data_IF_203134667356
#
_entry.id   IF_203134667356
#
_cell.length_a   1.000
_cell.length_b   1.000
_cell.length_c   1.000
_cell.angle_alpha   90.00
_cell.angle_beta   90.00
_cell.angle_gamma   90.00
#
_symmetry.space_group_name_H-M   'P 1'
#
loop_
_entity.id
_entity.type
_entity.pdbx_description
1 polymer ?
#
# COMPACT_ATOMS: atom_id res chain seq x y z
N UNK A 1 13.16 8.50 -30.01
CA UNK A 1 13.71 7.62 -29.54
C UNK A 1 14.16 8.43 -28.61
N UNK A 2 13.20 8.13 -27.45
CA UNK A 2 13.68 8.43 -26.17
C UNK A 2 14.85 7.47 -25.60
N UNK A 3 16.05 7.43 -25.42
CA UNK A 3 16.82 6.77 -24.52
C UNK A 3 16.28 6.50 -23.31
N UNK A 4 15.68 5.39 -22.84
CA UNK A 4 15.67 5.03 -20.98
C UNK A 4 16.94 5.09 -20.59
N UNK A 5 17.45 5.88 -19.80
CA UNK A 5 18.73 5.29 -19.42
C UNK A 5 18.61 4.33 -18.09
N UNK A 6 18.98 3.28 -18.48
CA UNK A 6 18.74 2.11 -17.71
C UNK A 6 19.15 2.83 -15.69
N UNK A 7 18.08 2.02 -14.97
CA UNK A 7 18.17 2.20 -13.30
C UNK A 7 19.65 1.92 -12.82
N UNK A 8 20.25 3.00 -11.64
CA UNK A 8 21.29 2.70 -11.60
C UNK A 8 21.52 0.90 -10.67
N UNK A 9 22.60 0.63 -10.69
CA UNK A 9 22.66 -1.03 -10.51
C UNK A 9 21.87 -1.92 -9.04
N UNK A 10 21.41 -0.62 -8.11
CA UNK A 10 20.98 -0.13 -7.36
C UNK A 10 19.60 -0.59 -6.70
N UNK A 11 19.03 -0.45 -7.69
CA UNK A 11 17.62 -0.41 -7.95
C UNK A 11 16.54 -1.43 -8.47
N UNK A 12 15.72 -1.69 -7.87
CA UNK A 12 14.43 -2.85 -8.26
C UNK A 12 13.83 -1.91 -9.29
N UNK A 13 13.65 -2.47 -10.84
CA UNK A 13 13.07 -1.67 -11.42
C UNK A 13 11.89 -2.34 -11.79
N UNK A 14 10.30 -1.87 -11.20
CA UNK A 14 9.12 -2.29 -11.29
C UNK A 14 8.54 -2.59 -12.55
N UNK A 15 8.87 -1.98 -13.45
CA UNK A 15 8.51 -1.66 -15.03
C UNK A 15 9.73 -2.82 -15.95
N UNK A 16 10.81 -3.01 -15.78
CA UNK A 16 11.65 -2.95 -16.60
C UNK A 16 12.68 -4.19 -15.70
N UNK A 17 12.82 -5.59 -16.72
CA UNK A 17 13.79 -6.32 -16.56
C UNK A 17 15.14 -6.63 -16.92
N UNK A 18 16.13 -6.96 -16.99
CA UNK A 18 17.23 -7.33 -17.45
C UNK A 18 16.76 -8.51 -17.78
N UNK A 19 16.64 -8.93 -19.21
CA UNK A 19 16.35 -10.10 -20.17
C UNK A 19 17.64 -10.59 -20.49
N UNK A 20 17.97 -12.15 -20.55
CA UNK A 20 19.63 -12.12 -21.50
C UNK A 20 18.25 -12.52 -22.89
N UNK A 21 18.92 -12.09 -24.03
CA UNK A 21 18.55 -12.44 -25.23
C UNK A 21 17.42 -12.21 -25.57
N UNK A 22 16.36 -11.68 -25.75
CA UNK A 22 14.85 -11.43 -25.91
C UNK A 22 14.99 -10.80 -27.36
N UNK A 23 13.68 -10.72 -28.70
CA UNK A 23 13.78 -9.78 -29.40
C UNK A 23 13.38 -8.93 -29.54
N UNK A 24 12.74 -8.20 -28.71
CA UNK A 24 12.04 -6.47 -27.98
C UNK A 24 12.45 -5.79 -26.62
N UNK A 25 14.06 -6.34 -26.24
CA UNK A 25 14.21 -5.09 -25.75
C UNK A 25 15.49 -4.33 -26.41
N UNK A 26 15.70 -3.21 -25.57
CA UNK A 26 16.97 -2.50 -25.80
C UNK A 26 18.52 -2.91 -24.96
N UNK A 27 19.06 -3.43 -25.81
CA UNK A 27 21.02 -3.43 -25.68
C UNK A 27 21.06 -2.58 -24.48
N UNK A 28 21.21 -2.61 -23.46
CA UNK A 28 22.47 -1.77 -22.54
C UNK A 28 23.42 -2.30 -22.48
N UNK A 29 24.68 -1.86 -22.36
CA UNK A 29 26.01 -1.91 -21.71
C UNK A 29 26.02 -2.15 -19.83
N UNK A 30 26.49 -2.85 -19.23
CA UNK A 30 26.42 -2.75 -18.19
C UNK A 30 27.91 -2.91 -17.82
N UNK A 31 28.69 -1.52 -17.21
CA UNK A 31 30.09 -1.87 -16.36
C UNK A 31 29.97 -2.89 -15.12
N UNK A 32 30.68 -4.04 -14.83
CA UNK A 32 30.62 -4.64 -13.58
C UNK A 32 31.98 -4.30 -12.96
N UNK A 33 32.15 -3.82 -11.85
CA UNK A 33 33.35 -3.98 -10.70
C UNK A 33 33.37 -5.01 -10.04
N UNK A 34 34.55 -6.04 -10.81
CA UNK A 34 34.78 -6.96 -10.07
C UNK A 34 35.79 -7.08 -8.56
N UNK A 35 35.62 -7.23 -7.56
CA UNK A 35 36.42 -7.36 -6.37
C UNK A 35 37.71 -7.45 -6.38
N UNK A 36 38.30 -7.62 -7.82
CA UNK A 36 40.07 -7.44 -8.37
C UNK A 36 39.77 -6.47 -9.13
N UNK A 37 39.28 -5.51 -9.22
CA UNK A 37 39.60 -4.08 -9.68
C UNK A 37 39.34 -4.01 -11.38
N UNK A 38 38.80 -5.41 -12.17
CA UNK A 38 38.49 -5.33 -13.53
C UNK A 38 37.26 -4.78 -13.83
N UNK A 39 36.87 -4.21 -14.07
CA UNK A 39 35.76 -3.64 -15.33
C UNK A 39 35.18 -5.21 -16.49
N UNK A 40 34.45 -5.81 -15.92
CA UNK A 40 33.71 -6.19 -17.53
C UNK A 40 32.85 -5.43 -17.77
N UNK A 41 32.35 -5.65 -18.92
CA UNK A 41 31.33 -4.89 -19.66
C UNK A 41 29.99 -6.05 -20.52
N UNK A 42 29.33 -6.10 -19.69
CA UNK A 42 28.34 -7.05 -20.17
C UNK A 42 27.08 -6.73 -20.70
N UNK A 43 27.10 -7.29 -21.85
CA UNK A 43 25.42 -6.51 -22.61
C UNK A 43 24.65 -7.33 -22.28
N UNK A 44 23.42 -6.65 -21.93
CA UNK A 44 22.31 -7.59 -21.92
C UNK A 44 20.86 -6.12 -22.15
N UNK A 45 20.22 -7.24 -22.47
CA UNK A 45 18.61 -7.02 -23.21
C UNK A 45 17.68 -6.17 -21.69
N UNK A 46 17.35 -5.42 -21.52
CA UNK A 46 16.57 -4.68 -20.94
C UNK A 46 14.75 -4.54 -21.85
N UNK A 47 13.56 -4.87 -21.28
CA UNK A 47 12.47 -5.20 -21.66
C UNK A 47 11.73 -4.71 -20.49
N UNK A 48 10.52 -4.66 -21.07
CA UNK A 48 9.22 -4.77 -19.88
C UNK A 48 9.11 -6.04 -19.26
N UNK A 49 8.78 -5.67 -17.67
CA UNK A 49 8.31 -7.26 -17.76
C UNK A 49 7.20 -8.02 -17.92
N UNK A 50 6.75 -9.15 -18.29
CA UNK A 50 5.63 -9.93 -18.43
C UNK A 50 4.25 -9.15 -18.33
N UNK A 51 4.20 -9.37 -16.69
CA UNK A 51 2.74 -8.19 -16.31
C UNK A 51 2.98 -6.71 -16.90
N UNK A 52 4.35 -6.00 -17.13
CA UNK A 52 4.06 -4.84 -17.64
C UNK A 52 3.78 -4.63 -18.79
N UNK A 53 4.24 -5.97 -19.82
CA UNK A 53 4.30 -5.94 -21.37
C UNK A 53 2.62 -4.82 -22.13
N UNK A 54 1.53 -5.42 -21.86
CA UNK A 54 0.37 -4.45 -22.07
C UNK A 54 0.18 -3.03 -21.72
N UNK A 55 0.94 -2.83 -21.09
CA UNK A 55 1.09 -1.58 -20.46
C UNK A 55 1.95 -0.61 -21.09
N UNK A 56 3.47 -0.83 -21.54
CA UNK A 56 4.06 -0.80 -22.17
C UNK A 56 4.07 -0.59 -23.58
N UNK A 57 3.63 -1.41 -24.24
CA UNK A 57 2.99 -1.35 -25.48
C UNK A 57 2.18 -0.18 -25.49
N UNK A 58 1.10 -0.13 -24.65
CA UNK A 58 0.18 1.48 -24.59
C UNK A 58 0.93 2.64 -24.66
N UNK A 59 2.38 2.34 -23.20
CA UNK A 59 3.00 3.86 -23.48
C UNK A 59 3.77 4.32 -24.66
N UNK A 60 3.77 3.24 -25.48
CA UNK A 60 4.77 3.44 -26.79
C UNK A 60 3.84 3.53 -27.78
N UNK A 61 1.95 3.58 -27.85
CA UNK A 61 1.61 4.03 -28.67
C UNK A 61 0.85 5.33 -28.60
N UNK A 62 1.14 5.62 -26.74
CA UNK A 62 0.53 6.90 -26.17
C UNK A 62 1.47 8.12 -26.50
N UNK A 63 0.87 9.39 -27.04
CA UNK A 63 1.73 10.38 -27.45
C UNK A 63 2.15 11.18 -26.06
N UNK A 64 3.01 11.87 -25.75
CA UNK A 64 3.44 12.68 -24.59
C UNK A 64 2.54 13.43 -24.41
N UNK A 65 2.19 13.99 -24.99
CA UNK A 65 0.77 15.25 -24.59
C UNK A 65 -0.71 14.40 -24.05
N UNK A 66 -0.86 13.24 -24.81
CA UNK A 66 -1.80 12.54 -23.74
C UNK A 66 -1.74 12.50 -22.92
N UNK A 67 -0.63 11.68 -22.21
CA UNK A 67 -0.11 11.79 -20.86
C UNK A 67 0.02 12.71 -20.22
N UNK A 68 0.37 13.97 -20.93
CA UNK A 68 -0.16 15.19 -19.99
C UNK A 68 -1.17 15.70 -19.77
N UNK A 69 -2.07 15.11 -20.61
CA UNK A 69 -3.73 15.65 -20.57
C UNK A 69 -4.01 15.00 -19.56
N UNK A 70 -3.95 13.57 -19.40
CA UNK A 70 -4.75 12.47 -18.36
C UNK A 70 -4.03 12.82 -17.16
N UNK A 71 -2.71 13.29 -16.77
CA UNK A 71 -2.54 13.96 -15.61
C UNK A 71 -3.75 14.86 -15.08
N UNK A 72 -3.49 16.10 -15.84
CA UNK A 72 -4.02 17.30 -15.89
C UNK A 72 -5.56 16.86 -15.19
N UNK A 73 -6.24 16.14 -15.63
CA UNK A 73 -7.63 15.54 -15.65
C UNK A 73 -7.62 15.01 -14.35
N UNK A 74 -6.30 13.93 -13.83
CA UNK A 74 -6.18 13.64 -13.00
C UNK A 74 -6.57 14.58 -11.45
N UNK A 75 -5.81 15.39 -11.49
CA UNK A 75 -5.29 16.50 -10.67
C UNK A 75 -6.78 17.36 -10.38
N UNK A 76 -6.96 17.78 -11.34
CA UNK A 76 -8.67 18.69 -11.65
C UNK A 76 -9.64 17.60 -10.84
N UNK A 77 -9.99 16.21 -11.09
CA UNK A 77 -10.51 15.46 -10.61
C UNK A 77 -10.49 15.58 -9.22
N UNK A 78 -9.11 15.12 -8.52
CA UNK A 78 -9.13 15.11 -7.11
C UNK A 78 -9.10 16.34 -6.59
N UNK A 79 -8.68 17.52 -7.51
CA UNK A 79 -9.23 18.93 -6.65
C UNK A 79 -10.47 19.13 -6.24
N UNK A 80 -11.60 18.80 -7.57
CA UNK A 80 -13.03 18.77 -7.32
C UNK A 80 -13.58 18.25 -6.23
N UNK A 81 -13.21 16.77 -5.92
CA UNK A 81 -13.83 15.66 -4.80
C UNK A 81 -13.28 16.59 -3.53
N UNK A 82 -12.14 17.09 -3.38
CA UNK A 82 -11.51 17.73 -2.32
C UNK A 82 -10.62 16.15 -1.29
N UNK A 83 -10.13 15.68 -2.73
CA UNK A 83 -8.69 14.75 -2.33
C UNK A 83 -7.88 15.37 -1.74
N UNK A 84 -7.48 16.17 -0.98
CA UNK A 84 -6.35 16.85 -0.24
C UNK A 84 -5.95 16.59 0.90
N UNK A 85 -4.77 16.94 1.52
CA UNK A 85 -4.59 16.65 2.87
C UNK A 85 -3.81 18.15 3.51
N UNK A 86 -3.73 18.39 4.80
CA UNK A 86 -3.09 19.23 5.22
C UNK A 86 -1.83 18.80 6.03
N UNK A 87 -0.45 19.53 5.57
CA UNK A 87 0.28 19.41 6.07
C UNK A 87 0.33 19.74 7.66
N UNK A 88 0.12 18.80 8.67
CA UNK A 88 0.78 19.26 10.18
C UNK A 88 1.39 19.90 10.46
N UNK A 89 2.21 21.63 10.92
CA UNK A 89 3.00 22.61 10.86
C UNK A 89 3.09 23.09 10.12
N UNK A 90 1.85 23.16 9.14
CA UNK A 90 2.07 24.02 7.96
C UNK A 90 0.73 25.15 8.30
N UNK A 91 1.20 26.71 9.08
CA UNK A 91 0.72 27.52 9.56
C UNK A 91 -0.44 28.40 8.38
N UNK A 92 0.41 28.11 7.30
CA UNK A 92 -0.59 28.50 5.93
C UNK A 92 -1.79 27.88 5.40
N UNK A 93 -2.19 26.83 6.07
CA UNK A 93 -3.14 25.99 5.80
C UNK A 93 -3.39 25.48 4.69
N UNK A 94 -2.59 25.40 3.57
CA UNK A 94 -2.47 24.86 2.34
C UNK A 94 -2.84 23.69 2.28
N UNK A 95 -4.13 23.54 1.55
CA UNK A 95 -4.29 22.18 1.05
C UNK A 95 -3.41 21.79 0.19
N UNK A 96 -2.85 20.60 0.06
CA UNK A 96 -2.07 20.01 -1.00
C UNK A 96 -2.94 18.76 -1.63
N UNK A 97 -2.82 18.50 -2.79
CA UNK A 97 -3.31 17.58 -3.74
C UNK A 97 -2.72 16.27 -3.23
N UNK A 98 -3.10 15.00 -3.00
CA UNK A 98 -2.51 13.77 -2.71
C UNK A 98 -1.86 13.72 -4.22
N UNK A 99 -0.42 13.25 -4.47
CA UNK A 99 0.00 13.16 -6.08
C UNK A 99 0.03 11.80 -6.23
N UNK A 100 -0.56 11.92 -7.55
CA UNK A 100 -0.91 10.76 -8.33
C UNK A 100 0.00 10.17 -9.10
N UNK A 101 0.30 8.98 -9.36
CA UNK A 101 1.33 8.48 -10.69
C UNK A 101 0.41 8.00 -11.71
N UNK A 102 0.57 8.88 -12.81
CA UNK A 102 -0.24 7.70 -13.81
C UNK A 102 0.22 6.27 -14.48
N UNK A 103 1.00 5.98 -14.00
CA UNK A 103 2.06 5.06 -14.09
C UNK A 103 1.56 4.12 -13.13
N UNK A 104 0.86 2.70 -13.13
CA UNK A 104 0.36 2.11 -11.74
C UNK A 104 1.44 1.08 -11.57
N UNK A 105 1.70 0.95 -10.06
CA UNK A 105 2.32 -0.07 -9.68
C UNK A 105 1.52 -1.45 -9.96
N UNK A 106 1.73 -2.37 -10.74
CA UNK A 106 1.33 -3.57 -10.98
C UNK A 106 2.02 -4.57 -10.01
N UNK A 107 0.81 -5.43 -8.80
CA UNK A 107 1.42 -6.53 -8.33
C UNK A 107 0.64 -7.97 -9.37
N UNK A 108 1.26 -8.92 -9.40
CA UNK A 108 0.66 -9.71 -9.88
C UNK A 108 -0.36 -10.75 -9.18
N UNK A 109 -1.08 -11.81 -9.36
CA UNK A 109 -1.75 -12.86 -8.80
C UNK A 109 -0.99 -13.15 -7.65
N UNK A 110 0.22 -14.03 -8.14
CA UNK A 110 1.20 -14.42 -7.67
C UNK A 110 1.93 -13.31 -6.45
N UNK A 111 2.52 -12.79 -6.72
CA UNK A 111 2.85 -11.83 -5.73
C UNK A 111 1.59 -11.38 -4.73
N UNK A 112 0.80 -11.14 -4.97
CA UNK A 112 -0.46 -10.86 -4.03
C UNK A 112 -0.89 -12.21 -3.42
N UNK A 113 -0.68 -13.22 -3.83
CA UNK A 113 -1.17 -14.02 -3.20
C UNK A 113 -0.30 -14.88 -1.85
N UNK A 114 1.41 -14.48 -1.97
CA UNK A 114 2.26 -14.43 -1.26
C UNK A 114 2.34 -13.53 -0.30
N UNK A 115 1.79 -12.12 -0.53
CA UNK A 115 2.28 -11.29 0.09
C UNK A 115 0.93 -11.32 1.33
N UNK A 116 -0.26 -11.80 0.89
CA UNK A 116 -1.49 -12.17 1.51
C UNK A 116 -1.10 -13.05 2.39
N UNK A 117 -0.66 -14.00 2.21
CA UNK A 117 -0.46 -15.45 3.21
C UNK A 117 0.32 -14.60 4.26
N UNK A 118 1.55 -13.94 3.85
CA UNK A 118 2.64 -13.41 4.81
C UNK A 118 2.17 -12.58 5.73
N UNK A 119 1.13 -11.92 5.13
CA UNK A 119 0.17 -10.55 6.00
C UNK A 119 -0.41 -11.07 6.54
N UNK A 120 -1.44 -11.81 6.33
CA UNK A 120 -2.52 -13.02 7.32
C UNK A 120 -1.58 -13.52 8.31
N UNK A 121 -0.46 -13.95 8.07
CA UNK A 121 0.37 -14.72 9.38
C UNK A 121 0.73 -13.54 10.16
N UNK A 122 1.92 -12.48 9.71
CA UNK A 122 2.01 -11.61 10.90
C UNK A 122 0.50 -11.36 11.59
N UNK A 123 -0.42 -10.33 11.09
CA UNK A 123 -1.23 -9.87 11.70
C UNK A 123 -1.88 -11.02 12.71
N UNK A 124 -1.92 -12.21 12.65
CA UNK A 124 -2.59 -13.39 13.41
C UNK A 124 -1.66 -13.81 14.31
N UNK A 125 -0.24 -13.52 14.37
CA UNK A 125 0.90 -13.68 15.48
C UNK A 125 0.61 -12.25 16.15
N UNK A 126 0.70 -11.38 15.60
CA UNK A 126 0.32 -9.78 16.62
C UNK A 126 -1.28 -10.17 17.05
N UNK A 127 -1.90 -10.30 17.02
CA UNK A 127 -3.93 -10.78 17.29
C UNK A 127 -2.79 -11.77 18.68
N UNK A 128 -2.11 -12.87 18.90
CA UNK A 128 -2.26 -13.64 19.16
C UNK A 128 -1.34 -12.86 20.92
N UNK A 129 -0.26 -12.24 20.47
CA UNK A 129 0.84 -11.25 21.15
C UNK A 129 -0.19 -10.50 21.88
N UNK A 130 -1.11 -9.92 21.68
CA UNK A 130 -1.65 -8.87 22.34
C UNK A 130 -2.67 -9.67 23.36
N UNK A 131 -3.56 -10.90 22.53
CA UNK A 131 -4.26 -11.40 23.39
C UNK A 131 -3.23 -12.69 24.80
N UNK A 132 -1.96 -12.63 24.40
CA UNK A 132 -1.20 -13.07 25.68
C UNK A 132 -0.78 -11.70 26.36
N UNK A 133 -0.20 -11.15 26.04
CA UNK A 133 0.09 -9.91 27.24
C UNK A 133 -0.93 -9.40 27.83
N UNK A 134 -1.92 -9.61 27.27
CA UNK A 134 -3.09 -9.11 28.39
C UNK A 134 -3.73 -10.38 29.10
N UNK A 135 -3.29 -11.08 29.12
CA UNK A 135 -3.84 -12.50 29.45
C UNK A 135 -2.85 -13.13 30.52
N UNK A 136 -2.46 -14.36 30.01
CA UNK A 136 -1.47 -15.02 30.20
C UNK A 136 -0.06 -14.84 30.70
N UNK A 137 0.42 -13.60 29.85
CA UNK A 137 1.81 -13.13 29.75
C UNK A 137 3.17 -14.54 29.71
N UNK A 138 2.49 -15.22 28.63
CA UNK A 138 3.39 -16.43 28.41
C UNK A 138 4.89 -16.06 27.73
N UNK A 139 4.72 -14.73 27.07
CA UNK A 139 5.89 -14.59 25.97
C UNK A 139 7.01 -13.41 27.44
N UNK A 140 6.41 -12.83 28.42
CA UNK A 140 6.98 -12.12 29.53
C UNK A 140 7.25 -13.26 30.40
N UNK A 141 6.59 -14.28 30.76
CA UNK A 141 7.13 -15.50 31.85
C UNK A 141 8.67 -15.97 31.11
N UNK A 142 8.21 -16.16 30.17
CA UNK A 142 9.62 -17.15 29.56
C UNK A 142 10.83 -16.10 29.01
N UNK A 143 10.98 -14.75 29.19
CA UNK A 143 11.73 -13.88 28.87
C UNK A 143 12.25 -13.72 27.53
N UNK A 144 11.36 -13.92 27.12
CA UNK A 144 11.71 -13.00 25.50
C UNK A 144 11.32 -12.00 24.97
N UNK A 145 10.75 -11.24 26.09
CA UNK A 145 10.54 -9.85 25.95
C UNK A 145 10.15 -9.09 27.31
N UNK A 146 11.36 -8.39 27.32
CA UNK A 146 11.17 -8.07 29.03
C UNK A 146 10.13 -6.99 29.27
N UNK A 147 9.82 -7.28 30.20
CA UNK A 147 8.68 -6.87 31.09
C UNK A 147 8.17 -5.17 31.05
N UNK A 148 9.40 -4.61 31.31
CA UNK A 148 9.42 -3.18 31.24
C UNK A 148 8.84 -2.53 29.89
N UNK A 149 9.47 -3.47 29.02
CA UNK A 149 9.23 -3.17 27.69
C UNK A 149 7.36 -2.82 27.44
N UNK A 150 6.47 -3.81 27.93
CA UNK A 150 5.22 -3.42 27.85
C UNK A 150 4.55 -2.82 28.93
N UNK A 151 4.73 -3.04 30.26
CA UNK A 151 4.10 -2.43 31.70
C UNK A 151 4.59 -1.08 31.19
N UNK A 152 5.96 -0.47 30.94
CA UNK A 152 6.82 0.52 31.10
C UNK A 152 5.74 1.42 29.75
N UNK A 153 5.03 0.79 28.96
CA UNK A 153 4.86 1.30 27.71
C UNK A 153 3.31 2.33 27.97
N UNK A 154 3.87 3.27 27.79
CA UNK A 154 2.42 4.53 27.78
C UNK A 154 0.88 3.73 26.95
N UNK A 155 0.97 2.82 25.88
CA UNK A 155 0.33 2.61 25.37
C UNK A 155 -0.31 1.16 25.97
N UNK A 156 0.23 0.72 26.68
CA UNK A 156 -0.04 -0.27 27.48
C UNK A 156 -1.48 -0.13 28.06
N UNK A 157 -2.48 -0.65 28.12
CA UNK A 157 -3.88 -0.25 28.52
C UNK A 157 -3.89 -1.52 29.67
N UNK A 158 -3.61 -0.90 31.04
CA UNK A 158 -4.39 -1.76 32.21
C UNK A 158 -5.65 -2.08 32.68
N UNK A 159 -6.14 -1.77 32.15
CA UNK A 159 -7.66 -1.66 32.14
C UNK A 159 -8.48 -2.94 31.01
N UNK A 160 -7.82 -3.29 30.22
CA UNK A 160 -7.76 -4.58 29.55
C UNK A 160 -7.05 -5.51 29.72
N UNK A 161 -6.28 -5.93 31.15
CA UNK A 161 -5.54 -6.76 31.43
C UNK A 161 -7.03 -7.72 32.16
N UNK A 162 -6.92 -9.19 31.46
CA UNK A 162 -8.47 -9.61 31.85
C UNK A 162 -9.66 -9.73 31.25
N UNK A 163 -9.75 -8.92 30.12
CA UNK A 163 -10.70 -8.46 29.16
C UNK A 163 -10.76 -9.40 28.28
N UNK A 164 -11.85 -10.26 28.02
CA UNK A 164 -12.29 -10.95 26.87
C UNK A 164 -13.00 -10.21 26.00
N UNK A 165 -12.23 -9.76 24.26
CA UNK A 165 -12.47 -9.34 23.13
C UNK A 165 -12.82 -10.74 22.54
N UNK A 166 -14.48 -9.93 21.17
CA UNK A 166 -14.68 -10.31 20.33
C UNK A 166 -13.66 -11.04 19.95
N UNK A 167 -14.33 -12.87 19.58
CA UNK A 167 -12.94 -13.49 18.42
C UNK A 167 -11.83 -13.31 18.40
N UNK A 168 -11.26 -12.73 19.95
CA UNK A 168 -9.76 -12.57 20.36
C UNK A 168 -9.08 -11.74 19.18
N UNK A 169 -9.85 -10.83 18.82
CA UNK A 169 -9.11 -9.71 18.08
C UNK A 169 -8.97 -8.74 18.28
N UNK A 170 -8.12 -8.35 18.97
CA UNK A 170 -7.70 -7.05 19.81
C UNK A 170 -7.31 -5.88 18.72
N UNK A 171 -6.63 -6.25 17.26
CA UNK A 171 -6.68 -5.28 16.26
C UNK A 171 -7.43 -6.07 14.86
N UNK A 172 -8.18 -5.02 14.82
CA UNK A 172 -9.17 -5.31 13.43
C UNK A 172 -8.52 -4.98 11.84
N UNK A 173 -8.07 -3.77 12.59
CA UNK A 173 -7.86 -3.06 10.99
C UNK A 173 -6.37 -2.99 11.31
N UNK A 174 -5.49 -3.36 10.04
CA UNK A 174 -3.87 -3.16 10.02
C UNK A 174 -3.39 -2.67 8.96
N UNK A 175 -2.34 -1.50 8.97
CA UNK A 175 -2.07 -1.00 8.00
C UNK A 175 -0.56 -1.62 8.01
N UNK A 176 0.12 -2.49 7.38
CA UNK A 176 1.57 -3.23 7.20
C UNK A 176 1.88 -2.61 5.98
N UNK A 177 3.05 -1.53 6.46
CA UNK A 177 4.04 -1.10 5.41
C UNK A 177 5.03 -2.00 4.47
N UNK A 178 5.02 -1.97 3.48
CA UNK A 178 5.66 -2.88 2.61
C UNK A 178 6.94 -2.12 1.68
N UNK A 179 8.25 -2.09 1.70
CA UNK A 179 9.06 -2.26 0.67
C UNK A 179 9.21 -3.19 -0.24
N UNK A 180 9.79 -2.95 -1.75
CA UNK A 180 9.88 -3.93 -2.19
C UNK A 180 11.67 -3.35 -2.44
N UNK A 181 12.73 -4.29 -2.23
CA UNK A 181 14.18 -4.42 -1.93
C UNK A 181 14.76 -4.19 -3.36
N UNK A 182 16.19 -4.17 -3.33
CA UNK A 182 16.85 -4.12 -4.56
C UNK A 182 16.68 -5.49 -5.38
N UNK A 183 16.45 -6.43 -4.41
CA UNK A 183 16.66 -8.08 -4.63
C UNK A 183 15.18 -8.21 -5.21
N UNK A 184 14.12 -7.70 -5.21
CA UNK A 184 13.15 -7.91 -5.87
C UNK A 184 12.00 -8.58 -4.92
N UNK A 185 12.31 -8.42 -3.17
CA UNK A 185 11.44 -9.30 -2.76
C UNK A 185 10.98 -8.20 -1.86
N UNK A 186 9.99 -8.73 -0.76
CA UNK A 186 8.90 -7.65 0.01
C UNK A 186 9.37 -7.86 0.98
N UNK A 187 9.40 -6.58 1.87
CA UNK A 187 9.77 -6.71 3.38
C UNK A 187 9.09 -5.57 3.79
N UNK A 188 8.27 -6.16 5.44
CA UNK A 188 7.73 -5.02 5.91
C UNK A 188 8.53 -3.64 6.41
N UNK A 189 8.07 -2.98 6.45
CA UNK A 189 8.76 -1.57 6.89
C UNK A 189 8.20 -1.15 8.41
N UNK A 190 6.51 -1.19 8.57
CA UNK A 190 6.08 -0.87 10.09
C UNK A 190 4.88 -1.49 10.33
N UNK A 191 4.57 -1.76 10.82
CA UNK A 191 2.67 -2.08 11.29
C UNK A 191 1.91 -0.57 11.64
N UNK A 192 0.93 -0.81 11.04
CA UNK A 192 0.12 0.53 11.82
C UNK A 192 -1.24 -0.21 12.07
N UNK A 193 -1.06 -0.51 13.43
CA UNK A 193 -1.65 -1.12 14.57
C UNK A 193 -3.17 -0.24 15.28
N UNK A 194 -2.91 1.35 14.95
CA UNK A 194 -4.09 1.78 15.59
C UNK A 194 -4.19 3.12 14.50
N UNK A 195 -5.94 3.11 14.23
CA UNK A 195 -6.06 4.08 13.30
C UNK A 195 -5.48 4.01 11.65
N UNK A 196 -5.21 3.15 11.22
CA UNK A 196 -4.64 3.15 9.79
C UNK A 196 -5.29 4.43 8.68
N UNK A 197 -4.95 4.86 8.15
CA UNK A 197 -5.46 5.79 7.21
C UNK A 197 -5.05 5.51 5.53
N UNK A 198 -5.70 5.67 4.49
CA UNK A 198 -5.47 5.68 3.43
C UNK A 198 -5.86 5.08 2.36
N UNK A 199 -6.82 4.40 3.21
CA UNK A 199 -7.51 3.21 2.03
C UNK A 199 -8.61 3.82 0.92
N UNK A 200 -9.34 5.45 1.43
CA UNK A 200 -10.07 5.84 0.78
C UNK A 200 -9.46 6.80 -0.42
N UNK A 201 -7.96 7.07 -0.32
CA UNK A 201 -7.14 7.37 -1.38
C UNK A 201 -7.11 5.82 -2.89
N UNK A 202 -6.56 4.93 -2.24
CA UNK A 202 -6.54 3.97 -3.26
C UNK A 202 -8.00 3.18 -4.02
N UNK A 203 -8.91 3.90 -3.01
CA UNK A 203 -10.45 3.71 -3.51
C UNK A 203 -10.67 4.67 -4.57
N UNK A 204 -10.56 6.07 -4.50
CA UNK A 204 -10.21 6.92 -5.70
C UNK A 204 -9.30 6.43 -6.37
N UNK A 205 -8.14 6.74 -5.98
CA UNK A 205 -6.82 6.41 -7.20
C UNK A 205 -7.77 5.34 -8.24
N UNK A 206 -8.20 4.03 -7.76
CA UNK A 206 -8.70 3.02 -8.73
C UNK A 206 -10.01 3.46 -9.17
N UNK A 207 -10.71 4.08 -8.92
CA UNK A 207 -12.20 5.16 -9.97
C UNK A 207 -11.49 6.00 -10.52
N UNK A 208 -10.51 6.52 -10.25
CA UNK A 208 -9.53 7.67 -11.53
C UNK A 208 -8.70 6.72 -12.22
N UNK A 209 -8.78 5.70 -12.24
CA UNK A 209 -7.59 5.01 -12.97
C UNK A 209 -8.66 4.02 -14.20
N UNK A 210 -9.47 3.69 -13.35
CA UNK A 210 -10.44 3.10 -14.42
C UNK A 210 -11.20 4.16 -15.48
N UNK A 211 -11.39 5.37 -15.25
CA UNK A 211 -11.92 6.34 -15.81
C UNK A 211 -10.88 7.06 -17.10
N UNK A 212 -10.14 7.16 -16.47
CA UNK A 212 -8.80 7.80 -17.17
C UNK A 212 -8.12 6.82 -18.30
N UNK A 213 -8.33 5.58 -18.01
CA UNK A 213 -7.46 4.14 -18.80
C UNK A 213 -8.32 3.02 -19.06
N UNK A 214 -9.78 3.19 -19.49
CA UNK A 214 -10.34 2.45 -19.71
C UNK A 214 -9.68 1.37 -20.39
N UNK A 215 -9.15 1.45 -21.16
CA UNK A 215 -8.35 0.57 -22.68
C UNK A 215 -7.55 -0.77 -21.62
N UNK A 216 -6.75 0.28 -20.43
CA UNK A 216 -5.92 -0.83 -19.64
C UNK A 216 -6.77 -1.94 -18.71
N UNK A 217 -7.88 -1.65 -18.16
CA UNK A 217 -8.67 -2.27 -17.48
C UNK A 217 -9.66 -3.81 -18.53
N UNK A 218 -9.74 -3.02 -19.59
CA UNK A 218 -10.13 -4.31 -20.91
C UNK A 218 -9.46 -5.10 -21.11
N UNK A 219 -8.29 -4.74 -21.05
CA UNK A 219 -7.19 -5.80 -21.58
C UNK A 219 -6.42 -6.48 -20.77
N UNK A 220 -6.86 -6.03 -19.19
CA UNK A 220 -5.52 -6.72 -17.72
C UNK A 220 -7.41 -7.27 -16.67
N UNK A 221 -7.23 -8.21 -15.89
CA UNK A 221 -8.19 -8.52 -15.54
C UNK A 221 -7.48 -7.99 -14.20
N UNK A 222 -8.32 -7.20 -13.22
CA UNK A 222 -7.78 -6.34 -12.26
C UNK A 222 -8.53 -6.96 -10.94
N UNK A 223 -8.25 -7.33 -10.39
CA UNK A 223 -8.84 -7.58 -9.01
C UNK A 223 -9.55 -6.50 -8.45
N UNK A 224 -11.30 -6.26 -7.72
CA UNK A 224 -12.21 -5.03 -7.64
C UNK A 224 -11.47 -5.11 -6.44
N UNK A 225 -11.59 -3.79 -5.69
CA UNK A 225 -11.60 -3.34 -4.45
C UNK A 225 -12.55 -2.55 -3.57
N UNK A 226 -13.53 -2.64 -4.17
CA UNK A 226 -14.57 -1.62 -4.02
C UNK A 226 -15.71 -1.84 -2.81
N UNK A 227 -15.19 -3.57 -2.47
CA UNK A 227 -15.86 -4.17 -1.46
C UNK A 227 -15.74 -3.99 -0.08
N UNK A 228 -14.37 -3.16 0.27
CA UNK A 228 -14.23 -2.81 1.34
C UNK A 228 -14.51 -2.26 2.45
N UNK A 229 -15.49 -1.44 1.77
CA UNK A 229 -16.19 -0.64 2.95
C UNK A 229 -17.20 -1.44 3.42
N UNK A 230 -17.63 -1.93 2.60
CA UNK A 230 -18.64 -3.24 3.04
C UNK A 230 -17.91 -4.37 4.38
N UNK A 231 -16.94 -4.45 4.06
CA UNK A 231 -15.84 -5.50 4.86
C UNK A 231 -15.84 -4.76 6.24
N UNK A 232 -15.08 -3.39 5.94
CA UNK A 232 -15.25 -2.53 7.12
C UNK A 232 -16.03 -2.37 8.17
N UNK A 233 -17.22 -1.95 7.84
CA UNK A 233 -18.64 -1.99 8.18
C UNK A 233 -19.55 -3.32 8.94
N UNK A 234 -18.88 -4.29 8.29
CA UNK A 234 -18.79 -5.91 8.60
C UNK A 234 -17.92 -6.22 9.76
N UNK A 235 -16.70 -5.80 9.74
CA UNK A 235 -15.61 -5.92 10.83
C UNK A 235 -16.18 -4.75 11.87
N UNK A 236 -16.61 -3.96 11.72
CA UNK A 236 -17.05 -2.95 12.90
C UNK A 236 -17.95 -3.47 13.75
N UNK A 237 -19.55 -4.15 12.91
CA UNK A 237 -20.49 -5.01 13.69
C UNK A 237 -19.82 -6.46 14.46
N UNK A 238 -19.25 -6.91 14.06
CA UNK A 238 -19.06 -7.75 14.70
C UNK A 238 -17.74 -7.88 15.72
N UNK A 239 -17.56 -6.28 16.12
CA UNK A 239 -17.17 -6.35 17.00
C UNK A 239 -17.37 -5.66 18.77
N UNK A 240 -18.84 -6.41 18.29
CA UNK A 240 -19.93 -6.69 19.61
C UNK A 240 -20.29 -8.06 19.36
N UNK A 241 -21.24 -8.32 20.19
CA UNK A 241 -22.80 -9.52 20.25
C UNK A 241 -23.33 -8.52 20.53
N UNK A 242 -23.78 -7.33 20.13
CA UNK A 242 -24.99 -7.49 20.02
C UNK A 242 -25.64 -7.15 18.40
N UNK A 243 -26.71 -7.61 18.11
CA UNK A 243 -27.57 -8.35 16.91
C UNK A 243 -27.74 -6.76 16.42
N UNK A 244 -27.13 -6.20 14.96
CA UNK A 244 -27.24 -5.06 14.23
C UNK A 244 -26.97 -3.88 14.91
N UNK A 245 -25.77 -4.03 15.21
CA UNK A 245 -25.34 -2.73 16.02
C UNK A 245 -25.33 -1.70 15.00
N UNK A 246 -25.60 -0.24 16.15
CA UNK A 246 -25.23 1.00 15.55
C UNK A 246 -23.86 1.40 15.42
N UNK A 247 -23.20 1.38 13.85
CA UNK A 247 -22.14 1.96 13.75
C UNK A 247 -21.84 3.38 13.84
N UNK A 248 -20.90 4.42 14.62
CA UNK A 248 -20.98 5.53 14.26
C UNK A 248 -19.21 6.16 14.27
N UNK A 249 -19.00 6.81 13.22
CA UNK A 249 -17.71 7.43 13.20
C UNK A 249 -17.51 8.57 13.61
N UNK A 250 -16.66 8.83 14.16
CA UNK A 250 -16.77 10.00 15.31
C UNK A 250 -15.09 10.67 14.49
N UNK A 251 -15.40 12.13 14.10
CA UNK A 251 -14.02 12.80 13.55
C UNK A 251 -14.10 13.99 14.32
N UNK A 252 -12.94 14.56 14.24
CA UNK A 252 -11.99 16.03 15.16
C UNK A 252 -12.70 17.09 13.88
N UNK A 253 -13.05 16.73 12.88
CA UNK A 253 -14.09 17.67 11.99
C UNK A 253 -13.20 18.18 10.37
N UNK A 254 -13.65 18.90 9.99
CA UNK A 254 -12.83 19.73 8.54
C UNK A 254 -11.70 19.82 8.55
N UNK A 255 -10.74 20.53 9.77
CA UNK A 255 -9.64 20.84 10.15
C UNK A 255 -8.79 19.52 10.08
N UNK A 256 -9.21 18.23 10.17
CA UNK A 256 -8.36 17.24 10.44
C UNK A 256 -7.63 16.70 9.32
N UNK A 257 -6.30 16.74 8.95
CA UNK A 257 -6.01 15.81 7.45
C UNK A 257 -6.96 14.58 7.27
N UNK A 258 -7.53 13.92 7.96
CA UNK A 258 -7.74 12.71 7.75
C UNK A 258 -9.42 13.13 7.41
N UNK A 259 -10.16 13.92 7.20
CA UNK A 259 -11.66 14.48 7.44
C UNK A 259 -12.25 14.02 5.86
N UNK A 260 -11.39 14.01 4.89
CA UNK A 260 -11.75 13.45 3.89
C UNK A 260 -12.31 11.89 3.65
N UNK A 261 -11.37 11.30 4.45
CA UNK A 261 -11.24 10.04 4.63
C UNK A 261 -12.11 9.33 5.54
N UNK A 262 -12.64 10.05 6.79
CA UNK A 262 -14.12 9.85 7.36
C UNK A 262 -15.21 10.22 7.00
N UNK A 263 -15.11 10.77 6.49
CA UNK A 263 -16.69 11.22 5.21
C UNK A 263 -16.70 10.70 4.51
N UNK A 264 -15.49 10.26 3.94
CA UNK A 264 -15.66 9.23 2.53
C UNK A 264 -16.33 7.59 3.07
N UNK A 265 -15.47 7.07 3.81
CA UNK A 265 -15.71 6.04 4.39
C UNK A 265 -17.01 5.85 4.72
N UNK A 266 -17.75 6.58 5.43
CA UNK A 266 -19.02 6.89 6.14
C UNK A 266 -19.82 6.93 5.47
N UNK A 267 -19.84 7.48 4.35
CA UNK A 267 -21.02 7.21 3.08
C UNK A 267 -20.49 6.54 2.55
N UNK A 268 -19.60 5.47 2.03
CA UNK A 268 -19.25 4.11 1.37
C UNK A 268 -20.14 3.03 1.89
N UNK A 269 -20.35 3.15 3.18
CA UNK A 269 -20.99 2.01 4.49
C UNK A 269 -22.00 2.30 4.26
N UNK A 270 -22.89 3.41 4.05
CA UNK A 270 -24.10 3.84 4.47
C UNK A 270 -24.40 4.31 5.79
#
# INVERSE_FOLDING_TARGET
MHTIKPPPASHYDEMLAWTGAGPAGVQVQRQLQSSGGQVQTQTATVGPRDHYAPYSDWLTRTAEQSLTQRRAQADLLFRRIGITFTVSGDDSGTERLIPSDVIPRIITADEWSYLERGLTQRVTAINHFLADIYHEQKILKAGLIPREQIEGNAQFQTKMIGVKVPHDTYVSITGVDIVRNNDGKYYVLEDNLRVPSGVSYMLMNRKMMMRLFPELFLKQTVRPVEHYPALLLQTLREATDIDNPTVVLLTPGRYNSAYFEHTFLAQQMG
#
